data_IF_305330663194
#
_entry.id   IF_305330663194
#
_cell.length_a   1.000
_cell.length_b   1.000
_cell.length_c   1.000
_cell.angle_alpha   90.00
_cell.angle_beta   90.00
_cell.angle_gamma   90.00
#
_symmetry.space_group_name_H-M   'P 1'
#
loop_
_entity.id
_entity.type
_entity.pdbx_description
1 polymer ?
#
# COMPACT_ATOMS: atom_id res chain seq x y z
N UNK A 1 -3.95 14.60 -0.31
CA UNK A 1 -4.35 13.50 -1.23
C UNK A 1 -3.39 12.65 -1.84
N UNK A 2 -2.42 13.15 -2.92
CA UNK A 2 -1.49 12.51 -3.60
C UNK A 2 -0.42 12.18 -2.25
N UNK A 3 0.31 12.88 -1.50
CA UNK A 3 1.33 12.59 -0.69
C UNK A 3 0.68 11.89 0.44
N UNK A 4 -0.32 11.34 0.79
CA UNK A 4 -0.81 9.90 1.48
C UNK A 4 -1.07 8.88 0.79
N UNK A 5 -1.85 9.05 -0.44
CA UNK A 5 -2.42 8.32 -1.51
C UNK A 5 -1.61 7.31 -2.60
N UNK A 6 -1.02 8.18 -3.17
CA UNK A 6 0.12 8.03 -4.44
C UNK A 6 1.13 7.34 -3.78
N UNK A 7 2.15 8.14 -2.69
CA UNK A 7 3.58 8.25 -2.37
C UNK A 7 3.41 6.63 -1.25
N UNK A 8 2.09 6.31 -1.26
CA UNK A 8 1.76 4.78 -0.48
C UNK A 8 1.86 3.76 -1.13
N UNK A 9 1.89 4.19 -2.35
CA UNK A 9 1.59 2.71 -3.71
C UNK A 9 2.69 1.57 -3.44
N UNK A 10 4.14 2.52 -3.91
CA UNK A 10 5.28 1.20 -3.63
C UNK A 10 5.32 0.90 -2.21
N UNK A 11 5.30 1.67 -1.68
CA UNK A 11 5.45 0.79 -0.11
C UNK A 11 4.09 -0.11 0.06
N UNK A 12 2.92 -0.05 0.19
CA UNK A 12 1.78 -1.11 -0.13
C UNK A 12 2.40 -2.02 -0.85
N UNK A 13 3.05 -2.10 -1.91
CA UNK A 13 2.85 -3.19 -2.51
C UNK A 13 4.29 -4.42 -2.23
N UNK A 14 5.22 -3.09 -1.70
CA UNK A 14 6.77 -3.85 -1.83
C UNK A 14 6.84 -4.84 -0.76
N UNK A 15 6.26 -4.46 0.58
CA UNK A 15 6.35 -5.21 1.81
C UNK A 15 5.88 -6.68 1.80
N UNK A 16 4.68 -7.36 1.17
CA UNK A 16 4.50 -8.63 1.26
C UNK A 16 5.28 -9.08 -0.29
N UNK A 17 5.51 -8.19 -1.28
CA UNK A 17 6.75 -8.89 -2.05
C UNK A 17 7.67 -9.24 -1.79
N UNK A 18 8.54 -8.89 -0.81
CA UNK A 18 9.66 -8.99 0.41
C UNK A 18 9.43 -10.50 1.07
N UNK A 19 8.10 -10.01 1.77
CA UNK A 19 7.72 -11.23 2.83
C UNK A 19 7.35 -12.68 1.89
N UNK A 20 6.84 -12.66 0.82
CA UNK A 20 6.70 -13.55 -0.18
C UNK A 20 7.86 -14.08 -0.71
N UNK A 21 8.74 -13.50 -1.02
CA UNK A 21 10.27 -14.01 -1.46
C UNK A 21 11.07 -14.54 -0.32
N UNK A 22 11.20 -14.31 1.22
CA UNK A 22 10.99 -14.47 2.18
C UNK A 22 10.55 -16.02 2.49
N UNK A 23 9.31 -15.95 2.00
CA UNK A 23 8.36 -17.53 2.50
C UNK A 23 8.59 -18.06 1.86
N UNK A 24 9.26 -18.01 0.39
CA UNK A 24 9.34 -18.87 -0.99
C UNK A 24 10.89 -19.22 -1.08
N UNK A 25 11.88 -18.74 -0.06
CA UNK A 25 13.15 -19.08 -0.04
C UNK A 25 13.80 -18.20 -1.08
N UNK A 26 13.22 -17.25 -1.88
CA UNK A 26 14.45 -16.45 -2.72
C UNK A 26 14.90 -15.28 -2.43
N UNK A 27 14.55 -15.33 -0.94
CA UNK A 27 15.04 -14.35 0.17
C UNK A 27 15.97 -14.76 1.22
N UNK A 28 16.83 -15.51 1.22
CA UNK A 28 17.77 -16.07 2.49
C UNK A 28 17.76 -15.36 3.30
N UNK A 29 18.36 -15.51 4.74
CA UNK A 29 18.62 -15.22 6.17
C UNK A 29 19.55 -14.12 5.72
N UNK A 30 20.43 -14.36 4.94
CA UNK A 30 21.69 -13.44 4.71
C UNK A 30 21.66 -12.32 3.62
N UNK A 31 20.30 -12.25 3.33
CA UNK A 31 20.01 -11.41 2.24
C UNK A 31 18.65 -10.12 3.11
N UNK A 32 18.08 -10.56 3.87
CA UNK A 32 17.09 -10.17 4.29
C UNK A 32 17.10 -8.30 3.85
N UNK A 33 18.19 -8.03 4.80
CA UNK A 33 18.31 -6.36 4.51
C UNK A 33 18.68 -5.64 2.86
N UNK A 34 19.84 -6.76 2.85
CA UNK A 34 19.73 -6.27 1.17
C UNK A 34 18.41 -5.99 0.08
N UNK A 35 17.75 -7.16 0.42
CA UNK A 35 17.04 -7.40 -0.67
C UNK A 35 15.73 -6.99 -0.12
N UNK A 36 15.67 -6.30 1.35
CA UNK A 36 14.42 -5.07 1.80
C UNK A 36 14.48 -3.59 1.01
N UNK A 37 16.49 -3.19 1.21
CA UNK A 37 16.72 -2.18 0.52
C UNK A 37 16.98 -1.77 -1.40
N UNK A 38 16.78 -3.31 -1.66
CA UNK A 38 16.61 -3.65 -3.29
C UNK A 38 15.06 -3.12 -3.65
N UNK A 39 14.08 -3.06 -2.33
CA UNK A 39 12.85 -3.49 -2.95
C UNK A 39 12.47 -1.51 -2.71
N UNK A 40 12.78 -1.41 -1.66
CA UNK A 40 12.79 0.40 -1.10
C UNK A 40 13.04 1.05 -1.79
N UNK A 41 14.59 0.85 -2.43
CA UNK A 41 15.26 1.78 -3.60
C UNK A 41 13.77 1.53 -5.18
N UNK A 42 14.18 0.53 -5.55
CA UNK A 42 13.37 -0.18 -7.02
C UNK A 42 12.11 0.67 -7.07
N UNK A 43 11.35 0.77 -6.07
CA UNK A 43 9.83 0.98 -5.87
C UNK A 43 9.40 2.51 -5.70
N UNK A 44 10.39 2.89 -4.43
CA UNK A 44 9.84 4.22 -3.90
C UNK A 44 11.41 4.93 -4.52
N UNK A 45 12.03 4.84 -4.34
CA UNK A 45 13.41 5.84 -4.97
C UNK A 45 13.89 6.49 -3.92
N UNK A 46 13.85 5.18 -2.54
CA UNK A 46 14.56 6.10 -1.04
C UNK A 46 15.87 4.84 -1.02
N UNK A 47 16.59 5.62 -0.14
CA UNK A 47 17.61 4.97 0.35
C UNK A 47 17.72 5.01 1.68
N UNK A 48 18.56 4.50 2.76
CA UNK A 48 18.83 4.25 3.95
C UNK A 48 20.05 5.87 4.42
N UNK A 49 19.96 6.22 5.32
CA UNK A 49 20.33 7.29 5.54
C UNK A 49 21.80 7.20 6.26
N UNK A 50 21.99 5.84 6.80
CA UNK A 50 23.39 5.31 6.93
C UNK A 50 23.31 4.19 6.41
N UNK A 51 24.50 3.63 6.40
CA UNK A 51 25.07 2.50 6.06
C UNK A 51 24.06 1.08 6.78
N UNK A 52 23.86 0.45 5.80
CA UNK A 52 23.08 -0.70 6.72
C UNK A 52 23.93 -2.09 6.18
N UNK A 53 23.49 -3.29 6.91
CA UNK A 53 24.36 -4.34 6.83
C UNK A 53 23.15 -5.25 7.47
N UNK A 54 23.84 -6.69 7.34
CA UNK A 54 22.70 -7.70 7.45
C UNK A 54 22.26 -8.29 8.78
N UNK A 55 23.33 -7.29 9.79
CA UNK A 55 23.25 -7.51 11.26
C UNK A 55 21.81 -6.78 11.70
N UNK A 56 21.70 -5.90 10.41
CA UNK A 56 20.58 -5.47 10.78
C UNK A 56 19.34 -5.81 10.12
N UNK A 57 18.11 -5.72 10.69
CA UNK A 57 16.89 -5.95 10.32
C UNK A 57 15.74 -5.37 10.35
N UNK A 58 16.13 -4.52 9.24
CA UNK A 58 15.00 -3.22 9.01
C UNK A 58 13.28 -2.96 8.61
N UNK A 59 12.98 -4.35 7.63
CA UNK A 59 12.07 -4.58 7.67
C UNK A 59 11.20 -5.09 8.86
N UNK A 60 12.14 -5.83 10.17
CA UNK A 60 11.44 -5.77 11.39
C UNK A 60 10.72 -4.60 12.17
N UNK A 61 11.00 -3.15 11.59
CA UNK A 61 10.85 -2.29 12.14
C UNK A 61 9.66 -1.69 11.94
N UNK A 62 8.75 -2.50 11.14
CA UNK A 62 7.63 -1.93 10.56
C UNK A 62 6.70 -2.75 11.38
N UNK A 63 6.14 -2.46 12.51
CA UNK A 63 4.75 -3.22 12.95
C UNK A 63 3.90 -4.47 11.91
N UNK A 64 3.54 -4.50 11.18
CA UNK A 64 3.20 -5.49 10.39
C UNK A 64 4.07 -6.59 9.89
N UNK A 65 4.78 -6.10 10.26
CA UNK A 65 5.96 -7.68 9.58
C UNK A 65 6.13 -8.25 11.00
N UNK A 66 6.84 -8.11 11.90
CA UNK A 66 6.72 -8.55 13.86
C UNK A 66 5.25 -8.76 14.18
N UNK A 67 3.63 -8.06 13.79
CA UNK A 67 2.59 -8.27 13.92
C UNK A 67 2.13 -9.28 13.49
N UNK A 68 2.94 -10.13 12.41
CA UNK A 68 2.84 -10.98 10.96
C UNK A 68 1.55 -10.66 10.34
N UNK A 69 0.66 -9.41 10.01
CA UNK A 69 0.11 -8.57 9.64
C UNK A 69 -0.13 -8.97 7.83
N UNK A 70 -0.42 -9.54 7.34
CA UNK A 70 -0.43 -9.18 5.93
C UNK A 70 -0.61 -7.76 5.03
N UNK A 71 0.13 -7.39 4.40
CA UNK A 71 -0.10 -5.68 3.69
C UNK A 71 -0.42 -5.55 2.38
N UNK A 72 -0.57 -6.90 1.62
CA UNK A 72 -0.97 -6.76 0.31
C UNK A 72 -2.66 -5.97 0.32
N UNK A 73 -3.14 -6.00 1.62
CA UNK A 73 -4.90 -5.18 1.88
C UNK A 73 -4.29 -4.14 1.73
N UNK A 74 -3.77 -3.45 2.14
CA UNK A 74 -3.45 -1.76 1.77
C UNK A 74 -3.28 -1.18 0.37
N UNK A 75 -2.27 -2.08 -0.70
CA UNK A 75 -2.29 -2.06 -1.49
C UNK A 75 -3.59 -1.65 -2.65
N UNK A 76 -4.20 -3.00 -2.27
CA UNK A 76 -5.78 -3.55 -2.85
C UNK A 76 -6.75 -2.87 -2.55
N UNK A 77 -6.89 -1.77 -1.20
CA UNK A 77 -7.60 -0.61 -0.28
C UNK A 77 -7.41 0.48 -1.46
N UNK A 78 -5.72 0.55 -1.70
CA UNK A 78 -5.66 2.32 -2.64
C UNK A 78 -5.94 2.23 -3.43
N UNK A 79 -6.73 1.34 -4.36
CA UNK A 79 -7.05 1.52 -5.69
C UNK A 79 -8.97 0.92 -5.49
N UNK A 80 -9.15 0.15 -4.92
CA UNK A 80 -10.74 -0.67 -4.87
C UNK A 80 -11.37 1.14 -4.08
N UNK A 81 -10.64 1.49 -3.37
CA UNK A 81 -11.58 3.03 -2.75
C UNK A 81 -11.52 3.97 -3.58
N UNK A 82 -11.32 3.99 -4.81
CA UNK A 82 -11.28 5.29 -6.21
C UNK A 82 -12.38 4.34 -6.50
N UNK A 83 -12.67 2.91 -6.98
CA UNK A 83 -13.70 2.09 -8.15
C UNK A 83 -14.67 2.61 -7.12
N UNK A 84 -14.64 2.08 -5.68
CA UNK A 84 -15.98 2.59 -4.86
C UNK A 84 -16.49 4.20 -5.09
N UNK A 85 -15.51 4.33 -5.19
CA UNK A 85 -16.01 6.42 -4.99
C UNK A 85 -16.43 6.81 -6.19
N UNK A 86 -16.09 6.41 -7.25
CA UNK A 86 -16.10 6.31 -8.58
C UNK A 86 -17.73 6.22 -8.59
N UNK A 87 -18.18 4.83 -8.54
CA UNK A 87 -19.25 4.29 -8.61
C UNK A 87 -20.45 4.73 -7.43
N UNK A 88 -20.32 5.17 -6.50
CA UNK A 88 -21.01 6.04 -5.60
C UNK A 88 -21.48 7.20 -6.04
N UNK A 89 -20.34 7.93 -6.90
CA UNK A 89 -20.65 9.40 -7.26
C UNK A 89 -21.51 9.45 -8.02
N UNK A 90 -20.82 8.45 -9.33
CA UNK A 90 -22.25 8.46 -10.27
C UNK A 90 -23.15 7.85 -9.44
N UNK A 91 -23.90 7.41 -8.99
CA UNK A 91 -25.03 6.75 -8.48
C UNK A 91 -25.69 7.72 -7.92
N UNK A 92 -24.73 9.05 -7.21
CA UNK A 92 -25.33 10.31 -6.21
C UNK A 92 -25.81 11.36 -7.48
N UNK A 93 -25.70 11.11 -9.15
CA UNK A 93 -25.47 12.24 -9.73
C UNK A 93 -24.80 12.83 -9.98
N UNK A 94 -23.42 12.77 -9.17
CA UNK A 94 -22.62 13.73 -9.71
C UNK A 94 -22.17 14.37 -11.09
N UNK A 95 -21.63 15.46 -11.51
CA UNK A 95 -21.43 15.92 -12.52
C UNK A 95 -20.07 16.84 -13.08
N UNK A 96 -19.32 16.80 -11.47
CA UNK A 96 -18.35 17.71 -11.50
C UNK A 96 -16.88 16.81 -11.37
N UNK A 97 -16.05 17.29 -11.25
CA UNK A 97 -14.63 16.80 -10.93
C UNK A 97 -14.43 15.43 -9.88
N UNK A 98 -14.28 13.90 -9.99
CA UNK A 98 -14.83 13.28 -8.85
C UNK A 98 -14.14 13.47 -7.44
N UNK A 99 -13.07 14.69 -7.44
CA UNK A 99 -12.28 14.68 -6.08
C UNK A 99 -13.23 15.75 -5.50
N UNK A 100 -14.17 16.77 -6.16
CA UNK A 100 -15.36 17.62 -5.24
C UNK A 100 -16.61 16.86 -4.80
N UNK A 101 -17.02 14.90 -5.18
CA UNK A 101 -18.10 14.40 -5.27
C UNK A 101 -17.90 14.32 -3.31
N UNK A 102 -19.61 14.58 -3.39
CA UNK A 102 -19.85 13.98 -1.95
C UNK A 102 -20.91 13.06 -2.43
N UNK A 103 -20.96 11.91 -1.59
CA UNK A 103 -22.70 10.93 -1.40
C UNK A 103 -23.43 11.27 -0.35
N UNK A 104 -22.96 11.91 0.56
CA UNK A 104 -23.46 12.45 1.56
C UNK A 104 -25.50 12.41 1.45
N UNK A 105 -26.40 11.95 1.96
CA UNK A 105 -27.81 12.10 1.84
C UNK A 105 -27.80 11.03 0.35
N UNK A 106 -27.04 10.60 -0.71
CA UNK A 106 -27.84 9.85 -1.77
C UNK A 106 -28.52 8.33 -1.13
N UNK A 107 -29.72 8.64 -1.25
CA UNK A 107 -29.77 6.94 -0.71
C UNK A 107 -29.63 5.95 -1.93
N UNK A 108 -29.39 6.15 -3.15
CA UNK A 108 -29.12 5.50 -4.34
C UNK A 108 -27.70 4.79 -4.19
N UNK A 109 -26.86 5.66 -4.07
CA UNK A 109 -25.50 5.51 -3.68
C UNK A 109 -25.19 4.31 -2.24
N UNK A 110 -25.78 4.82 -1.16
CA UNK A 110 -26.19 3.96 -0.16
C UNK A 110 -26.79 2.68 -0.54
N UNK A 111 -27.59 2.24 -1.23
CA UNK A 111 -28.35 0.85 -1.75
C UNK A 111 -26.93 0.43 -2.26
N UNK A 112 -26.35 0.90 -3.27
CA UNK A 112 -25.29 -0.34 -3.82
C UNK A 112 -24.35 -0.68 -3.00
N UNK A 113 -23.74 0.55 -1.83
CA UNK A 113 -23.16 0.20 -0.80
C UNK A 113 -23.28 -1.07 -0.25
N UNK A 114 -24.55 -1.72 0.36
CA UNK A 114 -25.27 -2.75 1.00
C UNK A 114 -24.67 -3.71 0.50
#
# INVERSE_FOLDING_TARGET
MALEKIAFLPFGYLIDQWRWDVFNGNTPEERYNSDWWYLRTKYQGICPGTRRTEEHFDAGAKYHVPGNTPYIRYFVSFILQFQFHEKLCQAANHTGPLHTCDIYKSKEAGAIMK
#
